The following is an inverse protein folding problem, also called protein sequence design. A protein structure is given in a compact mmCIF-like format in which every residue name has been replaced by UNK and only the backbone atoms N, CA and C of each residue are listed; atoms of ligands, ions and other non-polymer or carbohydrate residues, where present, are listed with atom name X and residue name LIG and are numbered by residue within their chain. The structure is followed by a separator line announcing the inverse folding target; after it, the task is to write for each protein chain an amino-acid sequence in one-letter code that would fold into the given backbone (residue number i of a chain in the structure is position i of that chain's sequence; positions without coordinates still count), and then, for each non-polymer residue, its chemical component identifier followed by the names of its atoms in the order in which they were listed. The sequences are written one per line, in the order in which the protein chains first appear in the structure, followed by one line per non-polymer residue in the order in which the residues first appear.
data_IF_498286457115
#
_entry.id   IF_498286457115
#
_cell.length_a   1.000
_cell.length_b   1.000
_cell.length_c   1.000
_cell.angle_alpha   90.00
_cell.angle_beta   90.00
_cell.angle_gamma   90.00
#
_symmetry.space_group_name_H-M   'P 1'
#
loop_
_entity.id
_entity.type
_entity.pdbx_description
1 polymer ?
#
# COMPACT_ATOMS: atom_id res chain seq x y z
N UNK A 1 18.08 12.24 9.14
CA UNK A 1 18.53 11.25 8.16
C UNK A 1 16.64 10.68 7.32
N UNK A 2 15.68 10.77 7.97
CA UNK A 2 14.29 10.38 7.52
C UNK A 2 14.01 11.30 6.54
N UNK A 3 14.21 12.59 6.24
CA UNK A 3 13.66 13.60 5.53
C UNK A 3 14.26 13.74 3.77
N UNK A 4 15.69 12.92 3.93
CA UNK A 4 16.24 12.65 2.72
C UNK A 4 15.88 11.09 2.16
N UNK A 5 15.39 10.28 3.04
CA UNK A 5 15.24 9.14 2.50
C UNK A 5 13.54 9.69 1.79
N UNK A 6 12.52 10.33 2.68
CA UNK A 6 11.54 10.52 1.62
C UNK A 6 11.63 11.19 0.25
N UNK A 7 12.39 12.42 0.29
CA UNK A 7 12.85 12.75 -0.84
C UNK A 7 13.37 11.75 -2.00
N UNK A 8 14.00 10.83 -1.84
CA UNK A 8 14.40 9.74 -2.67
C UNK A 8 12.82 9.15 -3.56
N UNK A 9 12.09 8.81 -3.06
CA UNK A 9 11.04 8.23 -2.98
C UNK A 9 10.26 8.17 -4.51
N UNK A 10 10.64 9.04 -5.04
CA UNK A 10 9.47 9.90 -6.62
C UNK A 10 10.04 9.77 -7.68
N UNK A 11 11.37 9.01 -7.79
CA UNK A 11 11.54 8.46 -9.17
C UNK A 11 10.44 7.32 -9.72
N UNK A 12 9.79 8.31 -10.91
CA UNK A 12 8.74 7.43 -11.49
C UNK A 12 9.20 5.96 -12.35
N UNK A 13 8.72 5.29 -12.37
CA UNK A 13 9.60 4.00 -13.22
C UNK A 13 9.53 4.48 -14.95
N UNK A 14 10.74 4.14 -15.67
CA UNK A 14 10.62 4.77 -16.32
C UNK A 14 11.07 3.41 -17.68
N UNK A 15 10.60 3.27 -18.86
CA UNK A 15 10.52 2.19 -20.20
C UNK A 15 9.47 1.53 -19.48
N UNK A 16 9.48 0.25 -19.66
CA UNK A 16 8.22 -0.33 -20.21
C UNK A 16 7.47 -0.39 -18.28
N UNK A 17 8.11 -0.84 -17.78
CA UNK A 17 7.54 -0.84 -15.97
C UNK A 17 6.65 0.86 -16.43
N UNK A 18 7.23 1.91 -16.48
CA UNK A 18 6.36 3.37 -16.44
C UNK A 18 5.96 3.44 -17.26
N UNK A 19 5.59 2.63 -18.59
CA UNK A 19 4.22 2.46 -19.46
C UNK A 19 3.04 1.86 -18.61
N UNK A 20 3.41 0.95 -17.66
CA UNK A 20 2.59 -0.27 -17.34
C UNK A 20 1.91 0.71 -15.88
N UNK A 21 2.65 1.39 -15.36
CA UNK A 21 2.51 2.17 -13.76
C UNK A 21 1.51 3.42 -15.07
N UNK A 22 1.71 4.24 -15.87
CA UNK A 22 0.96 5.04 -16.28
C UNK A 22 -0.46 4.13 -16.30
N UNK A 23 -0.26 3.76 -17.52
CA UNK A 23 -1.55 2.68 -17.60
C UNK A 23 -2.23 2.42 -16.49
N UNK A 24 -1.69 1.52 -15.36
CA UNK A 24 -2.40 1.12 -13.98
C UNK A 24 -3.22 2.72 -13.19
N UNK A 25 -2.53 3.96 -13.61
CA UNK A 25 -2.84 5.19 -13.26
C UNK A 25 -3.69 6.20 -14.18
N UNK A 26 -4.51 5.40 -15.24
CA UNK A 26 -4.86 6.15 -16.51
C UNK A 26 -6.49 6.64 -15.52
N UNK A 27 -6.77 7.80 -15.82
CA UNK A 27 -8.20 8.18 -15.13
C UNK A 27 -9.52 7.75 -15.97
N UNK A 28 -10.50 6.92 -15.46
CA UNK A 28 -11.42 6.12 -16.19
C UNK A 28 -11.84 7.45 -17.50
N UNK A 29 -12.07 8.44 -17.32
CA UNK A 29 -12.65 9.37 -17.96
C UNK A 29 -11.53 9.35 -19.61
N UNK A 30 -10.58 9.34 -19.68
CA UNK A 30 -9.47 8.96 -20.54
C UNK A 30 -9.47 8.10 -20.99
N UNK A 31 -9.94 6.79 -20.79
CA UNK A 31 -10.58 5.41 -20.99
C UNK A 31 -11.59 5.78 -21.80
N UNK A 32 -12.83 6.06 -21.35
CA UNK A 32 -14.10 6.53 -21.94
C UNK A 32 -13.69 7.67 -22.95
N UNK A 33 -13.08 8.30 -23.05
CA UNK A 33 -12.61 9.25 -24.15
C UNK A 33 -12.49 8.41 -25.17
N UNK A 34 -11.08 7.30 -25.13
CA UNK A 34 -10.57 6.43 -26.12
C UNK A 34 -11.58 5.52 -26.69
N UNK A 35 -12.52 4.80 -25.98
CA UNK A 35 -13.65 3.80 -26.41
C UNK A 35 -14.04 4.35 -27.43
N UNK A 36 -14.62 5.61 -26.93
CA UNK A 36 -15.64 6.64 -27.84
C UNK A 36 -14.77 7.03 -28.76
N UNK A 37 -13.57 7.42 -29.06
CA UNK A 37 -12.56 7.79 -30.18
C UNK A 37 -12.65 6.44 -31.21
N UNK A 38 -12.47 5.13 -30.41
CA UNK A 38 -12.33 3.88 -31.15
C UNK A 38 -13.85 3.65 -31.86
N UNK A 39 -14.86 3.72 -31.35
CA UNK A 39 -16.57 3.66 -31.56
C UNK A 39 -16.72 4.62 -32.82
N UNK A 40 -16.12 5.86 -32.86
CA UNK A 40 -16.72 6.68 -33.52
C UNK A 40 -16.09 5.92 -35.26
N UNK A 41 -14.40 5.94 -34.91
CA UNK A 41 -13.91 5.37 -36.17
C UNK A 41 -14.86 4.28 -36.63
N UNK A 42 -14.76 3.00 -35.79
CA UNK A 42 -15.21 1.91 -36.98
C UNK A 42 -17.16 2.53 -37.35
N UNK A 43 -17.87 3.46 -36.62
CA UNK A 43 -18.99 3.46 -37.29
C UNK A 43 -18.79 4.55 -38.81
N UNK A 44 -17.12 5.33 -38.94
CA UNK A 44 -16.89 6.00 -40.28
C UNK A 44 -16.77 4.46 -40.97
N UNK A 45 -15.73 3.67 -40.61
CA UNK A 45 -15.65 2.36 -41.18
C UNK A 45 -16.89 1.69 -41.85
N UNK A 46 -17.96 1.27 -40.83
CA UNK A 46 -19.53 0.69 -41.23
C UNK A 46 -19.70 0.63 -42.79
N UNK A 47 -19.98 2.34 -43.10
CA UNK A 47 -20.27 1.91 -44.58
C UNK A 47 -19.76 1.47 -45.17
N UNK A 48 -18.19 1.69 -45.99
CA UNK A 48 -17.41 0.91 -46.28
C UNK A 48 -17.36 -0.57 -46.06
N UNK A 49 -17.41 -1.12 -45.09
CA UNK A 49 -17.77 -2.22 -45.11
C UNK A 49 -18.92 -2.96 -45.29
N UNK A 50 -19.89 -2.44 -45.18
CA UNK A 50 -21.21 -2.74 -45.38
C UNK A 50 -21.85 -2.92 -46.85
N UNK A 51 -21.06 -2.01 -47.35
CA UNK A 51 -21.18 -1.82 -48.82
C UNK A 51 -20.85 -2.17 -49.81
N UNK A 52 -19.12 -2.71 -49.39
CA UNK A 52 -18.75 -3.43 -50.35
C UNK A 52 -18.70 -4.59 -51.05
N UNK A 53 -19.14 -4.72 -52.17
CA UNK A 53 -19.44 -5.95 -52.96
C UNK A 53 -18.75 -7.07 -52.70
N UNK A 54 -19.53 -8.19 -52.86
CA UNK A 54 -18.40 -9.87 -53.00
C UNK A 54 -16.96 -9.44 -53.37
N UNK A 55 -17.32 -9.38 -54.77
CA UNK A 55 -16.28 -9.65 -55.61
C UNK A 55 -15.26 -8.32 -55.44
N UNK A 56 -15.19 -7.42 -54.86
CA UNK A 56 -14.40 -6.18 -54.60
C UNK A 56 -13.91 -6.41 -53.00
N UNK A 57 -13.73 -7.29 -52.50
CA UNK A 57 -13.81 -7.56 -51.20
C UNK A 57 -11.92 -8.22 -51.05
N UNK A 58 -11.02 -7.08 -51.72
CA UNK A 58 -9.31 -7.32 -51.77
C UNK A 58 -9.12 -6.45 -50.86
N UNK A 59 -7.62 -7.07 -50.65
CA UNK A 59 -6.84 -5.95 -50.26
C UNK A 59 -7.46 -4.83 -49.34
N UNK A 60 -7.61 -3.85 -49.78
CA UNK A 60 -7.96 -2.48 -48.80
C UNK A 60 -8.87 -2.62 -47.78
N UNK A 61 -10.22 -3.94 -48.36
CA UNK A 61 -11.23 -4.26 -47.72
C UNK A 61 -10.54 -5.08 -46.54
N UNK A 62 -9.56 -6.33 -46.74
CA UNK A 62 -9.55 -6.85 -45.45
C UNK A 62 -8.10 -6.62 -44.31
N UNK A 63 -7.41 -5.32 -44.96
CA UNK A 63 -7.18 -4.45 -44.13
C UNK A 63 -8.08 -3.79 -43.04
N UNK A 64 -9.14 -3.06 -43.63
CA UNK A 64 -10.16 -2.21 -43.20
C UNK A 64 -11.16 -3.49 -42.29
N UNK A 65 -11.07 -4.45 -42.71
CA UNK A 65 -12.19 -5.72 -41.77
C UNK A 65 -11.13 -6.06 -40.66
N UNK A 66 -9.70 -5.98 -40.72
CA UNK A 66 -8.94 -6.64 -39.63
C UNK A 66 -8.81 -5.25 -38.68
N UNK A 67 -8.54 -4.29 -39.21
CA UNK A 67 -8.58 -3.20 -38.35
C UNK A 67 -9.65 -2.80 -37.34
N UNK A 68 -10.82 -2.99 -37.89
CA UNK A 68 -12.36 -2.77 -37.69
C UNK A 68 -12.68 -3.83 -36.60
N UNK A 69 -12.08 -5.12 -36.96
CA UNK A 69 -12.13 -6.34 -35.42
C UNK A 69 -11.34 -5.90 -34.59
N UNK A 70 -9.74 -5.49 -34.88
CA UNK A 70 -8.91 -4.91 -33.73
C UNK A 70 -9.49 -3.79 -32.53
N UNK A 71 -10.07 -2.93 -33.40
CA UNK A 71 -10.47 -1.66 -32.62
C UNK A 71 -11.49 -2.19 -31.95
N UNK A 72 -12.94 -3.42 -32.25
CA UNK A 72 -13.51 -4.07 -31.56
C UNK A 72 -12.78 -4.98 -30.06
N UNK A 73 -12.21 -5.49 -30.72
CA UNK A 73 -11.55 -6.39 -29.18
C UNK A 73 -10.70 -5.61 -28.37
N UNK A 74 -10.48 -4.15 -28.87
CA UNK A 74 -10.08 -3.30 -27.94
C UNK A 74 -10.89 -2.36 -27.40
N UNK A 75 -12.15 -2.19 -27.63
CA UNK A 75 -13.20 -1.67 -27.02
C UNK A 75 -13.59 -2.57 -26.12
N UNK A 76 -13.75 -3.68 -26.24
CA UNK A 76 -14.14 -4.49 -24.85
C UNK A 76 -13.62 -4.74 -24.23
N UNK A 77 -12.07 -5.47 -24.33
CA UNK A 77 -10.68 -5.48 -23.62
C UNK A 77 -11.17 -4.03 -22.83
N UNK A 78 -11.21 -2.62 -23.05
CA UNK A 78 -10.64 -1.34 -22.28
C UNK A 78 -11.89 -1.85 -21.54
N UNK A 79 -13.40 -2.14 -21.69
CA UNK A 79 -14.81 -1.25 -21.11
C UNK A 79 -14.64 -2.44 -20.11
N UNK A 80 -14.11 -4.09 -20.34
CA UNK A 80 -14.33 -5.05 -19.38
C UNK A 80 -13.13 -5.17 -18.10
N UNK A 81 -11.91 -4.23 -18.91
CA UNK A 81 -10.63 -4.36 -17.88
C UNK A 81 -10.51 -3.52 -16.90
N UNK A 82 -11.20 -1.90 -17.85
CA UNK A 82 -11.64 -0.62 -17.18
C UNK A 82 -12.51 -0.10 -16.06
N UNK A 83 -13.92 -1.03 -16.26
CA UNK A 83 -15.27 -0.70 -16.17
C UNK A 83 -15.64 -1.79 -14.78
N UNK A 84 -14.90 -3.15 -15.34
CA UNK A 84 -15.11 -4.33 -14.17
C UNK A 84 -14.17 -4.99 -13.83
N UNK A 85 -13.07 -5.38 -14.01
CA UNK A 85 -11.75 -5.69 -13.57
C UNK A 85 -11.02 -4.76 -12.38
N UNK A 86 -10.48 -3.33 -12.47
CA UNK A 86 -10.10 -2.68 -11.98
C UNK A 86 -10.57 -1.95 -10.79
N UNK A 87 -12.28 -1.55 -11.20
CA UNK A 87 -13.06 -1.33 -9.89
C UNK A 87 -13.30 -2.07 -8.99
N UNK A 88 -13.73 -3.47 -9.14
CA UNK A 88 -14.25 -4.21 -8.13
C UNK A 88 -13.29 -5.29 -7.61
N UNK A 89 -12.31 -5.79 -9.02
CA UNK A 89 -11.27 -7.18 -8.97
C UNK A 89 -10.30 -7.28 -8.04
N UNK A 90 -9.58 -6.28 -8.95
CA UNK A 90 -7.62 -6.14 -8.47
C UNK A 90 -7.24 -4.98 -8.97
N UNK A 91 -6.44 -4.60 -8.29
CA UNK A 91 -5.39 -3.41 -8.63
C UNK A 91 -4.33 -3.41 -8.57
N UNK A 92 -3.29 -2.94 -9.34
CA UNK A 92 -1.58 -3.11 -9.37
C UNK A 92 -1.15 -2.10 -8.34
N UNK A 93 -0.20 -1.78 -8.08
CA UNK A 93 0.58 -0.91 -7.35
C UNK A 93 1.68 -1.17 -6.94
N UNK A 94 2.55 0.29 -7.13
CA UNK A 94 4.24 0.25 -7.20
C UNK A 94 4.44 0.39 -5.89
N UNK A 95 5.65 0.15 -5.50
CA UNK A 95 6.15 -0.38 -3.65
C UNK A 95 7.51 1.02 -3.96
N UNK A 96 7.18 1.92 -3.62
CA UNK A 96 8.37 3.23 -3.76
C UNK A 96 8.93 3.03 -2.75
N UNK A 97 8.90 2.80 -1.34
CA UNK A 97 9.44 3.05 0.46
C UNK A 97 10.12 1.32 0.74
N UNK A 98 11.10 1.57 1.43
CA UNK A 98 11.16 0.31 1.91
C UNK A 98 11.04 -0.08 3.56
N UNK A 99 9.14 0.01 3.73
CA UNK A 99 9.12 0.20 5.25
C UNK A 99 8.23 -1.53 4.73
N UNK A 100 8.48 -2.58 3.82
CA UNK A 100 7.85 -4.19 3.60
C UNK A 100 9.00 -4.78 3.36
N UNK A 101 10.11 -4.12 3.04
CA UNK A 101 11.46 -4.96 3.41
C UNK A 101 11.73 -6.20 4.29
N UNK A 102 11.57 -7.21 4.12
CA UNK A 102 11.89 -8.16 2.92
C UNK A 102 11.13 -8.57 2.05
N UNK A 103 9.98 -8.35 2.49
CA UNK A 103 8.84 -9.14 2.27
C UNK A 103 8.16 -8.27 0.57
N UNK A 104 8.34 -6.86 0.88
CA UNK A 104 8.03 -6.75 -0.55
C UNK A 104 9.78 -5.29 -0.75
N UNK A 105 10.20 -5.68 -1.87
CA UNK A 105 11.13 -4.31 -2.16
C UNK A 105 10.64 -3.32 -2.83
N UNK A 106 11.78 -2.47 -2.87
CA UNK A 106 10.82 -1.37 -4.10
C UNK A 106 11.23 -1.28 -5.13
N UNK A 107 10.30 -0.39 -5.86
CA UNK A 107 10.70 -1.22 -7.48
C UNK A 107 9.45 -2.44 -7.68
N UNK A 108 9.09 -3.42 -6.50
CA UNK A 108 8.26 -4.02 -6.78
C UNK A 108 6.67 -3.63 -7.05
N UNK A 109 5.70 -3.80 -7.96
CA UNK A 109 4.57 -4.01 -8.09
C UNK A 109 3.79 -5.31 -7.89
N UNK A 110 2.33 -5.65 -7.13
CA UNK A 110 2.30 -6.04 -6.35
C UNK A 110 0.71 -5.90 -6.95
N UNK A 111 0.05 -7.12 -7.14
CA UNK A 111 -1.57 -7.22 -7.04
C UNK A 111 -2.48 -7.20 -6.14
N UNK A 112 -3.40 -6.31 -5.58
CA UNK A 112 -4.29 -5.99 -4.74
C UNK A 112 -5.38 -6.52 -4.99
N UNK A 113 -6.11 -7.67 -4.42
CA UNK A 113 -7.45 -8.54 -4.18
C UNK A 113 -8.09 -7.40 -3.40
N UNK A 114 -9.27 -6.90 -4.50
CA UNK A 114 -10.60 -5.85 -3.20
C UNK A 114 -11.93 -6.72 -3.30
N UNK A 115 -11.52 -7.88 -3.84
CA UNK A 115 -12.89 -9.08 -3.46
C UNK A 115 -13.12 -9.65 -2.29
N UNK A 116 -11.99 -9.95 -1.36
CA UNK A 116 -11.75 -10.43 -0.50
C UNK A 116 -12.22 -9.63 0.62
N UNK A 117 -12.40 -8.75 0.21
CA UNK A 117 -12.67 -7.84 1.93
C UNK A 117 -13.90 -6.96 1.80
N UNK A 118 -14.98 -7.58 0.37
CA UNK A 118 -15.87 -7.46 0.46
C UNK A 118 -16.77 -8.79 0.84
N UNK A 119 -16.03 -9.99 1.56
CA UNK A 119 -16.42 -11.54 1.75
C UNK A 119 -15.88 -11.63 3.09
N UNK A 120 -15.05 -11.22 3.63
CA UNK A 120 -14.59 -11.67 4.51
C UNK A 120 -13.73 -10.32 4.72
N UNK A 121 -13.72 -10.34 6.53
CA UNK A 121 -12.73 -9.41 7.70
C UNK A 121 -11.08 -9.52 7.08
N UNK A 122 -10.27 -8.11 7.19
CA UNK A 122 -8.75 -8.32 6.97
C UNK A 122 -8.64 -9.40 8.79
N UNK A 123 -7.55 -10.68 8.18
CA UNK A 123 -7.05 -10.98 8.88
C UNK A 123 -5.54 -10.41 9.52
N UNK A 124 -5.28 -11.18 10.56
CA UNK A 124 -4.48 -10.56 11.33
C UNK A 124 -2.66 -11.52 10.42
N UNK A 125 -1.83 -10.79 10.32
CA UNK A 125 -0.77 -11.33 9.09
C UNK A 125 -1.15 -10.93 7.76
N UNK A 126 -2.73 -10.45 7.25
CA UNK A 126 -2.36 -10.11 5.91
C UNK A 126 -1.57 -8.86 5.45
N UNK A 127 -1.24 -8.53 4.29
CA UNK A 127 -0.73 -7.55 3.85
C UNK A 127 -1.62 -7.05 3.20
N UNK A 128 -1.86 -5.75 3.99
CA UNK A 128 -3.30 -4.87 3.15
C UNK A 128 -3.01 -3.22 2.40
N UNK A 129 -3.12 -3.00 1.51
CA UNK A 129 -3.40 -1.72 0.49
C UNK A 129 -4.88 -0.99 1.29
N UNK A 130 -4.47 0.51 1.96
CA UNK A 130 -5.29 0.78 2.34
C UNK A 130 -4.66 2.50 2.14
N UNK A 131 -5.98 3.28 2.59
CA UNK A 131 -5.60 4.86 2.50
C UNK A 131 -5.47 5.43 3.82
N UNK A 132 -4.32 6.04 3.94
CA UNK A 132 -4.03 6.10 5.19
C UNK A 132 -4.82 7.44 5.69
N UNK A 133 -5.13 7.73 7.21
CA UNK A 133 -5.46 8.84 8.06
C UNK A 133 -4.65 9.67 7.46
N UNK A 134 -5.08 11.21 8.07
CA UNK A 134 -4.71 12.11 7.26
C UNK A 134 -3.33 12.84 7.72
N UNK A 135 -3.44 12.25 9.50
CA UNK A 135 -2.32 12.46 10.17
C UNK A 135 -0.99 11.34 9.88
N UNK A 136 -1.14 10.49 8.85
CA UNK A 136 -0.07 9.45 8.61
C UNK A 136 0.41 10.44 7.15
N UNK A 137 -0.28 11.76 6.74
CA UNK A 137 0.47 12.06 5.38
C UNK A 137 1.20 13.34 6.01
N UNK A 138 2.47 13.55 5.37
CA UNK A 138 3.04 14.83 4.94
C UNK A 138 2.73 16.09 4.44
N UNK A 139 2.99 17.18 5.29
CA UNK A 139 2.82 18.51 4.70
C UNK A 139 2.79 18.74 3.08
N UNK A 140 2.17 18.80 1.90
CA UNK A 140 2.36 18.65 0.49
C UNK A 140 2.06 17.00 0.36
N UNK A 141 2.15 16.18 0.73
CA UNK A 141 1.64 14.67 0.00
C UNK A 141 0.64 14.58 -0.61
N UNK A 142 0.43 14.39 -1.40
CA UNK A 142 -1.02 14.01 -2.47
C UNK A 142 -1.48 12.94 -1.82
N UNK A 143 -2.52 12.61 -2.05
CA UNK A 143 -3.23 11.30 -1.92
C UNK A 143 -1.99 9.93 -2.49
N UNK A 144 -1.64 9.26 -1.47
CA UNK A 144 -1.03 8.26 -1.79
C UNK A 144 -1.54 6.49 -0.62
N UNK A 145 -1.74 5.73 -1.55
CA UNK A 145 -2.27 4.27 -0.70
C UNK A 145 -1.03 3.88 0.19
N UNK A 146 -1.29 3.81 0.89
CA UNK A 146 -0.18 2.92 2.12
C UNK A 146 0.06 1.31 2.07
N UNK A 147 0.92 0.71 1.93
CA UNK A 147 0.73 -0.84 1.93
C UNK A 147 1.53 -1.07 3.85
N UNK A 148 0.92 -2.05 4.57
CA UNK A 148 1.50 -2.48 5.66
C UNK A 148 0.83 -3.97 6.13
N UNK A 149 1.24 -4.77 7.10
CA UNK A 149 0.93 -5.77 7.56
C UNK A 149 -0.28 -5.52 8.64
N UNK A 150 -0.86 -6.26 8.81
CA UNK A 150 -1.71 -6.32 9.72
C UNK A 150 -1.71 -6.94 10.72
N UNK A 151 -1.60 -5.98 12.34
CA UNK A 151 -1.23 -6.68 13.04
C UNK A 151 -1.82 -7.12 14.24
N UNK A 152 -3.11 -6.12 14.41
CA UNK A 152 -4.33 -5.99 15.32
C UNK A 152 -5.81 -5.84 14.61
N UNK A 153 -6.72 -7.03 14.42
CA UNK A 153 -7.87 -6.71 14.14
C UNK A 153 -9.03 -6.17 15.87
N UNK A 154 -9.73 -6.00 15.25
CA UNK A 154 -11.22 -5.22 16.06
C UNK A 154 -11.06 -6.50 17.41
N UNK A 155 -11.08 -6.07 18.83
CA UNK A 155 -10.66 -7.03 20.06
C UNK A 155 -9.27 -7.54 20.43
N UNK A 156 -8.63 -7.34 19.72
CA UNK A 156 -7.17 -8.02 19.83
C UNK A 156 -6.33 -6.24 20.39
N UNK A 157 -5.93 -6.98 21.97
CA UNK A 157 -5.10 -6.10 22.46
C UNK A 157 -3.86 -6.54 22.11
N UNK A 158 -2.88 -5.39 21.16
CA UNK A 158 -1.65 -5.23 20.72
C UNK A 158 -0.59 -3.97 21.64
N UNK A 159 0.16 -4.82 22.12
CA UNK A 159 1.69 -4.19 22.39
C UNK A 159 2.64 -4.50 22.25
N UNK A 160 3.58 -3.76 21.70
CA UNK A 160 5.29 -4.12 21.11
C UNK A 160 6.54 -3.47 22.32
N UNK A 161 6.72 -4.70 23.07
CA UNK A 161 7.92 -3.90 24.05
C UNK A 161 8.98 -5.15 23.64
N UNK A 162 10.58 -4.16 24.05
CA UNK A 162 11.92 -4.79 23.65
C UNK A 162 11.92 -5.60 22.19
N UNK A 163 11.50 -4.59 21.35
CA UNK A 163 11.23 -5.35 19.76
C UNK A 163 10.64 -6.94 19.62
N UNK A 164 9.57 -7.09 20.66
CA UNK A 164 8.76 -8.23 20.45
C UNK A 164 7.37 -8.00 20.34
N UNK A 165 6.52 -8.37 19.44
CA UNK A 165 5.06 -7.93 19.41
C UNK A 165 4.15 -8.74 20.41
N UNK A 166 3.38 -8.56 20.84
CA UNK A 166 2.24 -9.09 21.65
C UNK A 166 1.12 -8.81 21.44
N UNK A 167 0.37 -10.26 21.12
CA UNK A 167 -1.19 -9.96 20.87
C UNK A 167 -1.76 -10.62 21.93
N UNK A 168 -2.97 -9.82 22.60
CA UNK A 168 -3.71 -10.41 23.84
C UNK A 168 -3.08 -11.15 24.96
N UNK A 169 -1.66 -10.60 25.13
CA UNK A 169 -0.43 -11.13 25.96
C UNK A 169 0.20 -12.35 25.79
N UNK A 170 0.32 -12.68 24.28
CA UNK A 170 0.79 -14.24 23.67
C UNK A 170 2.19 -13.37 22.85
N UNK A 171 3.28 -13.17 22.76
CA UNK A 171 4.17 -13.35 21.65
C UNK A 171 4.10 -13.64 20.15
N UNK A 172 4.06 -12.96 19.53
CA UNK A 172 3.47 -13.01 18.31
C UNK A 172 4.62 -13.62 17.40
N UNK A 173 5.06 -14.72 16.71
CA UNK A 173 5.99 -15.49 16.06
C UNK A 173 5.99 -14.36 14.03
N UNK A 174 7.05 -13.68 13.88
CA UNK A 174 7.14 -13.07 12.91
C UNK A 174 8.28 -13.14 12.16
N UNK A 175 8.32 -14.14 11.34
CA UNK A 175 9.41 -14.02 10.58
C UNK A 175 9.69 -13.64 9.50
N UNK A 176 8.56 -13.04 8.92
CA UNK A 176 8.68 -11.40 8.48
C UNK A 176 9.35 -9.90 9.05
N UNK A 177 10.09 -10.19 10.10
CA UNK A 177 10.44 -8.84 10.63
C UNK A 177 11.76 -8.85 10.37
N UNK A 178 12.41 -7.43 10.55
CA UNK A 178 13.63 -7.80 9.80
C UNK A 178 13.98 -5.55 10.40
N UNK A 179 14.93 -5.53 10.96
CA UNK A 179 15.39 -4.22 10.96
C UNK A 179 16.57 -3.71 10.47
N UNK A 180 16.46 -2.92 9.60
CA UNK A 180 17.70 -2.53 8.77
C UNK A 180 18.19 -0.88 8.59
N UNK A 181 19.38 -1.15 7.61
CA UNK A 181 20.32 0.35 7.71
C UNK A 181 20.49 0.36 5.97
N UNK A 182 20.48 1.83 5.52
CA UNK A 182 20.46 2.16 4.09
C UNK A 182 22.04 1.47 3.88
N UNK A 183 22.29 0.68 3.11
CA UNK A 183 24.05 0.44 2.93
C UNK A 183 24.36 0.79 1.15
N UNK A 184 24.81 1.31 0.95
CA UNK A 184 25.93 2.55 1.80
C UNK A 184 24.26 3.95 1.77
N UNK A 185 24.86 4.51 3.20
CA UNK A 185 23.87 5.36 3.97
C UNK A 185 23.34 6.31 2.50
N UNK A 186 22.45 6.58 2.79
CA UNK A 186 21.39 7.56 1.23
C UNK A 186 21.10 6.94 0.13
N UNK A 187 21.01 5.36 -0.03
CA UNK A 187 20.81 4.98 -0.90
C UNK A 187 19.57 3.97 -0.55
N UNK A 188 19.35 3.44 -2.16
CA UNK A 188 18.10 2.67 -1.59
C UNK A 188 18.43 1.03 -1.01
N UNK A 189 19.25 0.84 -1.37
CA UNK A 189 19.52 -0.79 -0.86
C UNK A 189 19.70 -0.94 0.47
N UNK A 190 19.30 -1.87 1.20
CA UNK A 190 19.06 -1.56 2.74
C UNK A 190 19.79 -3.42 2.38
N UNK A 191 20.26 -3.34 3.94
CA UNK A 191 20.61 -4.37 4.97
C UNK A 191 20.43 -4.58 6.03
N UNK A 192 19.96 -6.35 6.67
CA UNK A 192 20.05 -6.53 7.70
C UNK A 192 21.03 -6.24 8.83
N UNK A 193 20.26 -5.02 9.87
CA UNK A 193 21.39 -5.20 11.30
C UNK A 193 21.29 -6.74 11.77
N UNK A 194 22.50 -6.71 12.24
CA UNK A 194 22.70 -7.78 12.97
C UNK A 194 21.95 -8.01 15.03
N UNK A 195 22.17 -9.04 15.32
CA UNK A 195 21.44 -8.59 17.08
C UNK A 195 21.91 -7.81 17.34
N UNK A 196 23.61 -7.49 17.25
CA UNK A 196 24.15 -6.56 18.14
C UNK A 196 23.83 -5.40 17.75
N UNK A 197 24.06 -4.81 16.35
CA UNK A 197 23.69 -3.88 15.68
C UNK A 197 22.56 -3.34 15.87
N UNK A 198 21.38 -4.07 15.98
CA UNK A 198 19.55 -3.89 16.87
C UNK A 198 19.82 -3.34 18.05
N UNK A 199 21.21 -3.99 18.91
CA UNK A 199 20.78 -3.44 20.18
C UNK A 199 21.73 -2.59 20.47
N UNK A 200 22.39 -1.90 19.96
CA UNK A 200 23.37 -0.72 19.71
C UNK A 200 22.51 0.29 19.35
N UNK A 201 21.45 0.21 17.88
CA UNK A 201 21.28 1.16 17.20
C UNK A 201 19.73 1.58 16.99
N UNK A 202 19.31 0.37 17.36
CA UNK A 202 17.92 0.31 17.69
C UNK A 202 16.89 1.39 18.49
N UNK A 203 16.63 2.43 18.56
CA UNK A 203 15.74 2.31 20.14
C UNK A 203 14.79 1.36 20.54
N UNK A 204 14.92 1.61 21.96
CA UNK A 204 13.77 0.57 22.87
C UNK A 204 12.90 1.30 23.00
N UNK A 205 11.78 0.80 21.96
CA UNK A 205 10.53 1.20 22.11
C UNK A 205 9.57 0.65 22.19
N UNK A 206 8.48 1.12 23.48
CA UNK A 206 6.88 0.10 23.65
C UNK A 206 6.29 0.94 23.09
N UNK A 207 5.45 0.33 22.68
CA UNK A 207 4.03 0.60 21.83
C UNK A 207 2.95 0.11 22.46
N UNK A 208 1.70 0.81 22.81
CA UNK A 208 0.17 0.10 22.90
C UNK A 208 -0.86 1.21 22.60
N UNK A 209 -1.75 0.85 22.48
CA UNK A 209 -2.87 1.70 22.23
C UNK A 209 -3.61 2.21 24.06
N UNK A 210 -4.17 3.08 24.30
CA UNK A 210 -4.59 3.82 25.52
C UNK A 210 -5.61 4.49 25.46
N UNK A 211 -5.99 4.66 26.60
CA UNK A 211 -7.94 5.52 26.53
C UNK A 211 -6.66 7.24 27.59
N UNK A 212 -6.78 7.94 26.68
CA UNK A 212 -6.23 9.11 27.44
C UNK A 212 -7.30 10.87 27.12
N UNK A 213 -7.85 11.02 28.26
CA UNK A 213 -8.84 11.83 28.21
C UNK A 213 -10.09 11.78 26.98
N UNK A 214 -10.45 10.00 27.45
CA UNK A 214 -11.56 9.87 26.76
C UNK A 214 -11.27 9.21 25.20
N UNK A 215 -10.02 9.57 24.65
CA UNK A 215 -9.81 9.12 23.16
C UNK A 215 -8.83 8.26 23.49
N UNK A 216 -9.05 7.03 22.44
CA UNK A 216 -8.37 5.69 21.99
C UNK A 216 -6.50 6.55 21.29
N UNK A 217 -5.59 6.70 21.75
CA UNK A 217 -4.47 7.09 21.38
C UNK A 217 -2.89 5.97 21.31
N UNK A 218 -2.25 5.57 20.21
CA UNK A 218 -1.44 5.55 19.94
C UNK A 218 -0.27 6.12 21.35
N UNK A 219 0.38 5.46 22.22
CA UNK A 219 1.58 5.83 22.83
C UNK A 219 2.73 5.29 22.01
N UNK A 220 3.81 5.48 21.42
CA UNK A 220 5.69 4.99 21.72
C UNK A 220 6.35 5.44 22.91
N UNK A 221 6.79 4.71 23.85
CA UNK A 221 7.99 5.31 24.68
C UNK A 221 9.11 4.69 24.10
N UNK A 222 10.12 5.70 24.08
CA UNK A 222 11.37 6.20 23.13
C UNK A 222 12.33 6.75 24.57
N UNK A 223 13.18 5.56 25.01
CA UNK A 223 14.10 6.40 25.53
C UNK A 223 13.37 6.88 27.35
N UNK A 224 12.46 6.58 27.66
CA UNK A 224 11.40 7.31 28.77
C UNK A 224 10.39 8.52 28.02
N UNK A 225 10.67 8.82 27.25
CA UNK A 225 9.79 10.20 26.47
C UNK A 225 8.72 9.65 25.64
N UNK A 226 7.39 10.10 26.48
CA UNK A 226 6.31 9.46 25.73
C UNK A 226 5.97 10.19 24.53
N UNK A 227 5.92 9.74 23.12
CA UNK A 227 5.36 9.99 21.80
C UNK A 227 6.33 11.22 21.71
N UNK A 228 7.64 11.17 21.68
CA UNK A 228 8.80 12.03 21.06
C UNK A 228 8.43 13.02 19.75
N UNK A 229 7.61 12.89 19.17
CA UNK A 229 7.48 12.86 18.12
C UNK A 229 7.60 12.37 16.54
N UNK A 230 7.49 12.98 15.71
CA UNK A 230 8.03 12.27 14.81
C UNK A 230 9.69 11.69 14.40
N UNK A 231 9.98 10.94 14.10
CA UNK A 231 9.17 9.58 13.10
C UNK A 231 8.74 8.58 14.18
N UNK A 232 8.29 9.08 15.17
CA UNK A 232 7.57 7.97 16.25
C UNK A 232 6.02 8.20 16.21
N UNK A 233 5.57 9.76 16.42
CA UNK A 233 4.41 9.47 16.47
C UNK A 233 4.09 10.85 15.70
N UNK A 234 2.65 10.95 15.32
CA UNK A 234 2.00 12.10 14.60
C UNK A 234 2.01 12.96 15.95
N UNK A 235 2.50 14.41 15.21
CA UNK A 235 2.10 15.80 16.24
C UNK A 235 0.51 15.87 16.95
N UNK A 236 -0.13 15.46 16.19
CA UNK A 236 -1.97 15.02 16.87
C UNK A 236 -1.97 14.39 18.50
N UNK A 237 -1.03 13.68 18.55
CA UNK A 237 -0.86 12.58 19.34
C UNK A 237 0.68 12.97 20.49
N UNK A 238 0.96 14.12 20.08
CA UNK A 238 1.84 14.83 21.19
C UNK A 238 0.97 14.93 22.60
N UNK A 239 1.79 14.33 24.37
CA UNK A 239 1.75 14.62 25.42
C UNK A 239 2.34 15.07 26.28
N UNK A 240 1.53 16.14 26.85
CA UNK A 240 2.66 17.36 27.54
C UNK A 240 3.04 16.68 28.80
N UNK A 241 4.34 17.70 28.87
CA UNK A 241 5.06 16.57 29.82
C UNK A 241 4.59 16.35 30.99
N UNK A 242 3.86 16.90 31.43
CA UNK A 242 2.97 16.88 33.07
C UNK A 242 1.97 16.01 33.05
N UNK A 243 1.77 15.21 32.07
CA UNK A 243 0.84 13.91 31.76
C UNK A 243 1.02 13.10 31.45
N UNK A 244 3.00 12.85 30.91
CA UNK A 244 3.77 11.43 30.69
C UNK A 244 3.92 10.48 31.36
N UNK A 245 3.81 10.86 33.07
CA UNK A 245 4.04 9.55 33.67
C UNK A 245 2.60 9.46 33.58
N UNK A 246 1.82 10.10 34.03
CA UNK A 246 -0.21 9.16 34.01
C UNK A 246 -0.16 8.27 32.98
N UNK A 247 0.11 8.82 31.47
CA UNK A 247 0.24 8.02 30.44
C UNK A 247 0.56 7.00 29.79
N UNK A 248 2.00 6.74 31.03
CA UNK A 248 2.96 5.68 31.37
C UNK A 248 2.08 4.34 31.69
N UNK A 249 1.18 5.23 32.99
CA UNK A 249 0.77 3.89 33.81
C UNK A 249 -0.61 3.38 33.14
N UNK A 250 -1.22 3.85 32.47
CA UNK A 250 -2.56 3.38 31.10
C UNK A 250 -2.05 2.23 30.68
N UNK A 251 -3.19 1.17 31.32
CA UNK A 251 -3.28 0.24 30.08
C UNK A 251 -3.88 0.70 29.20
N UNK A 252 -3.30 -1.08 28.40
CA UNK A 252 -3.65 -1.87 26.92
C UNK A 252 -4.74 -1.34 26.51
N UNK A 253 -5.36 -1.01 25.47
CA UNK A 253 -6.73 -1.04 24.70
C UNK A 253 -6.78 -1.87 23.96
N UNK A 254 -8.24 -2.40 23.91
CA UNK A 254 -8.22 -3.33 22.60
C UNK A 254 -8.59 -2.49 21.52
N UNK A 255 -8.31 -3.04 20.22
CA UNK A 255 -8.67 -2.15 18.71
C UNK A 255 -9.89 -2.30 18.60
N UNK A 256 -10.34 -0.75 18.57
CA UNK A 256 -12.05 -0.71 18.65
C UNK A 256 -12.58 -1.72 17.11
N UNK A 257 -14.19 -1.73 17.64
CA UNK A 257 -14.94 -2.36 16.34
C UNK A 257 -14.48 -1.20 14.76
N UNK A 258 -14.59 -1.63 13.60
CA UNK A 258 -14.17 -1.17 12.51
C UNK A 258 -12.85 -0.87 12.57
N UNK A 259 -11.56 -0.91 13.09
CA UNK A 259 -10.34 -0.55 13.00
C UNK A 259 -9.41 -1.00 13.38
N UNK A 260 -8.76 -1.23 12.57
CA UNK A 260 -7.31 -2.02 12.50
C UNK A 260 -6.07 -1.24 12.57
N UNK A 261 -4.89 -2.31 12.84
CA UNK A 261 -3.67 -1.77 13.29
C UNK A 261 -2.83 -2.22 12.42
N UNK A 262 -2.11 -1.29 11.93
CA UNK A 262 -0.71 -1.94 10.65
C UNK A 262 0.66 -1.48 11.00
N UNK A 263 1.03 -2.30 10.99
CA UNK A 263 3.00 -2.34 11.05
C UNK A 263 3.52 -2.78 9.68
N UNK A 264 4.88 -2.01 9.53
CA UNK A 264 5.30 -2.05 8.43
C UNK A 264 6.51 -3.54 9.20
N UNK A 265 6.93 -4.30 7.99
CA UNK A 265 7.98 -5.24 8.02
C UNK A 265 9.30 -4.76 8.48
N UNK A 266 9.55 -4.02 8.27
CA UNK A 266 10.77 -2.87 8.71
C UNK A 266 10.59 -1.78 9.66
N UNK A 267 10.77 -2.80 10.84
CA UNK A 267 10.45 -1.87 12.12
C UNK A 267 10.72 -1.10 12.22
N UNK A 268 12.03 -0.64 12.47
CA UNK A 268 12.74 0.51 12.33
C UNK A 268 12.77 1.55 11.16
N UNK A 269 12.76 1.08 10.17
CA UNK A 269 12.58 2.09 8.87
C UNK A 269 11.04 2.16 8.17
N UNK A 270 10.08 1.97 9.01
CA UNK A 270 8.63 2.44 8.98
C UNK A 270 7.74 3.29 10.13
N UNK A 271 7.29 4.37 9.09
CA UNK A 271 5.80 5.43 9.75
C UNK A 271 4.70 4.72 9.59
N UNK A 272 4.42 3.83 10.88
CA UNK A 272 2.98 2.87 10.91
C UNK A 272 2.10 3.18 11.98
N UNK A 273 1.17 2.37 12.05
CA UNK A 273 0.03 2.68 13.12
C UNK A 273 0.54 2.66 14.86
N UNK A 274 1.55 2.05 14.56
CA UNK A 274 2.74 2.70 16.06
C UNK A 274 3.06 4.39 16.22
N UNK A 275 3.06 5.09 15.24
CA UNK A 275 3.43 6.55 14.92
C UNK A 275 1.97 7.04 14.97
N UNK A 276 0.93 6.89 13.99
CA UNK A 276 -0.36 7.83 13.34
C UNK A 276 -1.71 6.96 13.60
N UNK A 277 -1.82 5.55 14.70
CA UNK A 277 -3.04 4.75 14.90
C UNK A 277 -3.51 4.35 14.00
N UNK A 278 -4.88 4.15 14.12
CA UNK A 278 -5.85 2.51 13.52
C UNK A 278 -6.14 3.77 12.45
N UNK A 279 -6.47 2.48 11.34
CA UNK A 279 -7.17 2.87 10.21
C UNK A 279 -8.51 2.07 10.24
N UNK A 280 -9.74 2.85 9.93
CA UNK A 280 -11.12 2.50 9.41
C UNK A 280 -10.86 1.07 8.62
N UNK A 281 -12.10 0.55 8.94
CA UNK A 281 -12.44 -0.43 7.76
C UNK A 281 -12.80 -0.15 6.18
N UNK A 282 -13.29 1.49 6.27
CA UNK A 282 -13.40 1.56 4.81
C UNK A 282 -12.48 2.57 4.21
N UNK A 283 -11.31 3.00 4.94
CA UNK A 283 -10.03 3.14 4.35
C UNK A 283 -9.25 1.87 3.63
N UNK A 284 -9.75 0.36 3.98
CA UNK A 284 -8.65 -0.78 3.18
C UNK A 284 -9.25 -0.57 1.95
N UNK A 285 -8.49 -0.77 0.61
CA UNK A 285 -8.61 -0.97 -0.41
C UNK A 285 -8.87 -2.30 -0.55
N UNK A 286 -8.02 -3.54 -0.51
CA UNK A 286 -7.65 -4.64 -0.32
C UNK A 286 -6.05 -5.70 -0.12
N UNK A 287 -6.32 -6.83 -0.38
CA UNK A 287 -5.07 -7.14 0.13
C UNK A 287 -4.07 -7.77 -0.78
N UNK A 288 -2.86 -7.88 -1.09
CA UNK A 288 -1.79 -8.16 -1.73
C UNK A 288 -1.75 -9.58 -1.78
N UNK A 289 -1.69 -10.18 -2.96
CA UNK A 289 -2.16 -11.39 -3.19
C UNK A 289 -0.43 -11.94 -3.52
N UNK A 290 0.02 -11.37 -4.90
CA UNK A 290 1.76 -11.74 -5.49
C UNK A 290 2.53 -10.59 -5.83
N UNK A 291 3.62 -10.82 -5.71
CA UNK A 291 4.39 -9.78 -6.97
C UNK A 291 4.70 -10.09 -7.98
N UNK A 292 4.37 -8.95 -8.84
CA UNK A 292 3.88 -9.43 -10.59
C UNK A 292 5.04 -9.14 -11.54
N UNK A 293 5.44 -8.00 -11.05
CA UNK A 293 6.72 -7.32 -11.29
C UNK A 293 7.91 -7.06 -10.17
N UNK A 294 9.21 -7.29 -10.57
CA UNK A 294 9.85 -7.98 -11.87
C UNK A 294 9.37 -9.31 -12.02
N UNK A 295 9.80 -10.10 -13.25
CA UNK A 295 9.11 -11.68 -13.11
C UNK A 295 10.26 -12.35 -12.36
N UNK A 296 11.25 -11.65 -11.89
CA UNK A 296 12.53 -12.33 -10.90
C UNK A 296 11.97 -12.64 -9.43
N UNK A 297 11.12 -11.87 -9.29
CA UNK A 297 10.67 -11.82 -7.96
C UNK A 297 9.03 -11.92 -7.62
N UNK A 298 8.69 -12.86 -9.28
CA UNK A 298 7.45 -13.54 -8.66
C UNK A 298 7.08 -14.46 -7.43
N UNK A 299 5.98 -13.86 -6.90
CA UNK A 299 5.84 -14.53 -5.72
C UNK A 299 4.20 -14.56 -4.88
N UNK A 300 3.81 -15.43 -4.49
CA UNK A 300 2.63 -15.21 -3.40
C UNK A 300 3.05 -14.11 -2.06
N UNK A 301 2.69 -13.36 -1.53
CA UNK A 301 2.44 -13.07 -0.74
C UNK A 301 2.36 -12.74 0.22
N UNK A 302 1.11 -14.41 0.84
CA UNK A 302 0.77 -14.34 1.22
C UNK A 302 1.95 -15.02 2.86
#
# INVERSE_FOLDING_TARGET
LFTSTLLAQTAEPQGFLGWVDRLARTPLSQVVIFVAICTVIRFALWPYLARTAPHQRYGGYTAAKLFNEFLDAVIYAGVFVFLIIRPFLVQTFYIPSGSMIQTLQIKDYIIANKLVYRYSDPQNGDIVVFKPPKRALFAHQGETDFIKRLQGKPGDVVEWTNNVLYRNGKAVDEPYKCFTVNDPPGSTRFRNLTPEEIEAQVPRADFRLVKYKGKLIPINIVDGIVNPGPPYNAVEFAIPPEDQEIVKGLPAEPVPPGHYLFMGDNRNNSFDGRGWGLVTRDAIIGRSECIWLPFSRWRITR
#
